data_IF_387370408749
#
_entry.id   IF_387370408749
#
_cell.length_a   1.000
_cell.length_b   1.000
_cell.length_c   1.000
_cell.angle_alpha   90.00
_cell.angle_beta   90.00
_cell.angle_gamma   90.00
#
_symmetry.space_group_name_H-M   'P 1'
#
loop_
_entity.id
_entity.type
_entity.pdbx_description
1 polymer ?
#
# COMPACT_ATOMS: atom_id res chain seq x y z
N UNK A 1 65.40 44.59 20.86
CA UNK A 1 66.84 44.84 20.06
C UNK A 1 66.70 44.18 18.94
N UNK A 2 67.31 44.61 17.89
CA UNK A 2 67.92 44.07 16.22
C UNK A 2 66.62 43.02 16.04
N UNK A 3 66.49 43.26 14.66
CA UNK A 3 66.94 43.69 13.37
C UNK A 3 67.44 42.27 12.45
N UNK A 4 67.31 41.57 11.44
CA UNK A 4 67.30 41.69 10.05
C UNK A 4 66.80 40.97 9.26
N UNK A 5 65.99 41.26 8.13
CA UNK A 5 66.10 41.10 7.14
C UNK A 5 67.10 40.03 6.56
N UNK A 6 66.90 39.89 5.06
CA UNK A 6 66.65 40.11 3.53
C UNK A 6 66.43 39.06 2.62
N UNK A 7 65.25 39.07 1.97
CA UNK A 7 65.33 38.33 0.61
C UNK A 7 65.67 37.47 -0.96
N UNK A 8 65.16 36.89 -1.68
CA UNK A 8 65.22 35.76 -3.19
C UNK A 8 64.80 34.99 -3.40
N UNK A 9 64.97 34.00 -4.27
CA UNK A 9 63.96 34.79 -5.63
C UNK A 9 63.38 33.24 -6.27
N UNK A 10 62.24 33.69 -6.71
CA UNK A 10 61.76 33.28 -8.35
C UNK A 10 62.06 31.38 -8.99
N UNK A 11 60.68 31.07 -9.48
CA UNK A 11 60.69 30.66 -10.65
C UNK A 11 59.64 30.19 -10.62
N UNK A 12 59.39 30.38 -11.89
CA UNK A 12 58.00 30.38 -12.98
C UNK A 12 57.89 28.70 -12.97
N UNK A 13 56.42 28.40 -13.41
CA UNK A 13 56.42 26.79 -13.49
C UNK A 13 55.40 26.62 -13.85
N UNK A 14 54.41 27.25 -14.93
CA UNK A 14 53.79 26.37 -16.13
C UNK A 14 52.48 25.43 -15.75
N UNK A 15 51.54 26.40 -16.34
CA UNK A 15 50.66 25.34 -16.74
C UNK A 15 50.02 24.08 -16.02
N UNK A 16 48.92 24.37 -15.70
CA UNK A 16 48.28 23.00 -16.21
C UNK A 16 46.48 23.09 -15.69
N UNK A 17 45.56 24.22 -16.41
CA UNK A 17 44.31 24.42 -16.34
C UNK A 17 43.71 22.65 -16.46
N UNK A 18 43.13 21.83 -15.59
CA UNK A 18 42.15 20.68 -15.59
C UNK A 18 41.14 20.97 -15.06
N UNK A 19 40.51 21.66 -15.87
CA UNK A 19 38.42 22.04 -15.82
C UNK A 19 37.88 20.73 -15.02
N UNK A 20 38.21 20.50 -13.57
CA UNK A 20 36.63 19.61 -13.05
C UNK A 20 35.35 20.12 -13.42
N UNK A 21 35.01 20.14 -14.55
CA UNK A 21 33.19 19.72 -14.74
C UNK A 21 32.28 19.29 -13.16
N UNK A 22 32.63 20.03 -12.21
CA UNK A 22 31.58 19.84 -11.22
C UNK A 22 29.85 19.45 -12.51
N UNK A 23 29.73 18.26 -12.58
CA UNK A 23 28.28 18.27 -13.26
C UNK A 23 27.56 17.83 -11.71
N UNK A 24 26.48 19.04 -11.11
CA UNK A 24 25.61 18.52 -10.10
C UNK A 24 24.78 17.19 -10.72
N UNK A 25 24.85 15.83 -9.95
CA UNK A 25 24.02 14.70 -10.55
C UNK A 25 22.95 15.09 -9.90
N UNK A 26 21.84 16.01 -10.80
CA UNK A 26 20.59 16.18 -10.50
C UNK A 26 19.61 14.83 -11.24
N UNK A 27 19.92 14.12 -9.58
CA UNK A 27 19.04 13.37 -9.90
C UNK A 27 17.38 13.40 -10.55
N UNK A 28 16.76 13.54 -11.31
CA UNK A 28 15.70 13.79 -11.50
C UNK A 28 14.85 13.24 -11.37
N UNK A 29 14.10 12.23 -10.23
CA UNK A 29 13.07 11.24 -9.81
C UNK A 29 11.96 11.72 -10.97
N UNK A 30 12.36 11.37 -12.17
CA UNK A 30 10.62 11.94 -13.38
C UNK A 30 10.52 10.43 -12.55
N UNK A 31 9.03 11.02 -12.44
CA UNK A 31 7.74 10.08 -12.17
C UNK A 31 7.61 10.25 -13.59
N UNK A 32 7.20 8.80 -14.24
CA UNK A 32 6.50 8.55 -15.33
C UNK A 32 5.50 9.52 -15.50
N UNK A 33 4.97 10.41 -16.49
CA UNK A 33 4.47 11.21 -16.40
C UNK A 33 3.09 10.26 -17.01
N UNK A 34 1.51 10.85 -16.85
CA UNK A 34 0.55 10.14 -16.69
C UNK A 34 -0.18 9.40 -18.00
N UNK A 35 0.68 10.09 -18.87
CA UNK A 35 0.60 9.85 -20.34
C UNK A 35 0.95 8.34 -21.11
N UNK A 36 1.74 7.65 -19.95
CA UNK A 36 2.62 6.26 -20.62
C UNK A 36 2.00 5.03 -19.96
N UNK A 37 0.45 4.52 -19.88
CA UNK A 37 -0.07 3.55 -19.80
C UNK A 37 -1.28 3.71 -20.89
N UNK A 38 -1.77 2.36 -21.59
CA UNK A 38 -2.28 2.19 -22.29
C UNK A 38 -3.69 2.54 -21.80
N UNK A 39 -4.82 3.19 -22.38
CA UNK A 39 -5.63 3.48 -21.66
C UNK A 39 -7.01 2.95 -22.73
N UNK A 40 -7.99 2.60 -21.64
CA UNK A 40 -9.36 1.91 -22.93
C UNK A 40 -10.78 2.71 -22.27
N UNK A 41 -11.95 2.85 -22.64
CA UNK A 41 -12.87 3.46 -22.12
C UNK A 41 -13.88 2.51 -21.54
N UNK A 42 -13.78 2.72 -20.09
CA UNK A 42 -14.92 1.70 -19.75
C UNK A 42 -16.14 1.75 -19.92
N UNK A 43 -17.62 0.53 -19.34
CA UNK A 43 -18.75 0.88 -19.47
C UNK A 43 -19.72 2.11 -19.17
N UNK A 44 -19.06 2.73 -18.04
CA UNK A 44 -19.14 4.21 -17.91
C UNK A 44 -19.17 5.77 -18.68
N UNK A 45 -18.29 5.15 -19.64
CA UNK A 45 -17.53 5.88 -20.64
C UNK A 45 -16.06 7.04 -19.21
N UNK A 46 -15.61 5.97 -18.49
CA UNK A 46 -14.37 6.11 -17.92
C UNK A 46 -12.81 5.91 -18.60
N UNK A 47 -12.30 6.40 -18.11
CA UNK A 47 -10.92 6.25 -18.17
C UNK A 47 -10.45 5.26 -17.25
N UNK A 48 -10.25 3.89 -18.06
CA UNK A 48 -9.10 2.86 -17.44
C UNK A 48 -8.32 3.04 -18.12
N UNK A 49 -6.81 2.52 -17.30
CA UNK A 49 -5.75 2.51 -17.15
C UNK A 49 -5.33 1.13 -17.47
N UNK A 50 -4.72 0.13 -18.29
CA UNK A 50 -4.17 -0.79 -18.67
C UNK A 50 -2.35 -1.13 -17.78
N UNK A 51 -2.64 -1.65 -17.16
CA UNK A 51 -1.32 -1.87 -16.02
C UNK A 51 -0.60 -3.01 -16.39
N UNK A 52 0.32 -3.22 -16.36
CA UNK A 52 1.07 -4.38 -17.00
C UNK A 52 2.74 -4.11 -15.65
N UNK A 53 2.99 -5.21 -15.50
CA UNK A 53 4.18 -5.01 -14.35
C UNK A 53 4.33 -3.74 -13.33
N UNK A 54 5.36 -3.47 -12.75
CA UNK A 54 5.40 -2.42 -11.96
C UNK A 54 5.43 -0.56 -12.08
N UNK A 55 4.66 0.01 -11.26
CA UNK A 55 4.79 1.49 -11.24
C UNK A 55 3.28 2.20 -12.09
N UNK A 56 2.61 1.45 -12.21
CA UNK A 56 1.15 2.09 -12.37
C UNK A 56 0.75 2.67 -11.08
N UNK A 57 0.63 4.00 -11.40
CA UNK A 57 -0.02 4.68 -10.40
C UNK A 57 -0.79 6.25 -10.76
N UNK A 58 -1.54 6.17 -9.98
CA UNK A 58 -2.38 7.16 -9.71
C UNK A 58 -1.64 8.88 -9.48
N UNK A 59 -1.82 9.50 -9.99
CA UNK A 59 -1.25 10.92 -9.23
C UNK A 59 -2.22 11.76 -8.27
N UNK A 60 -1.59 12.30 -7.08
CA UNK A 60 -2.37 13.18 -6.15
C UNK A 60 -3.34 13.78 -6.69
N UNK A 61 -4.69 13.15 -5.55
CA UNK A 61 -5.88 14.22 -5.91
C UNK A 61 -6.55 13.88 -6.86
N UNK A 62 -6.05 12.44 -7.53
CA UNK A 62 -6.74 12.10 -9.34
C UNK A 62 -8.02 11.07 -9.02
N UNK A 63 -8.76 10.60 -9.59
CA UNK A 63 -9.22 9.91 -9.57
C UNK A 63 -8.91 8.70 -10.92
N UNK A 64 -8.83 7.60 -10.42
CA UNK A 64 -8.36 6.43 -11.57
C UNK A 64 -8.69 5.60 -11.55
N UNK A 65 -8.94 4.66 -12.66
CA UNK A 65 -9.34 3.16 -12.58
C UNK A 65 -8.14 2.26 -13.18
N UNK A 66 -7.76 1.38 -12.36
CA UNK A 66 -6.74 0.89 -12.68
C UNK A 66 -6.80 -0.89 -12.62
N UNK A 67 -6.30 -1.10 -14.04
CA UNK A 67 -6.57 -2.39 -13.98
C UNK A 67 -5.28 -3.49 -14.73
N UNK A 68 -5.20 -4.95 -13.79
CA UNK A 68 -4.38 -5.74 -14.01
C UNK A 68 -4.82 -7.05 -14.29
N UNK A 69 -5.24 -7.34 -15.57
CA UNK A 69 -5.62 -8.84 -15.94
C UNK A 69 -5.01 -9.80 -15.73
N UNK A 70 -3.77 -9.18 -16.40
CA UNK A 70 -2.48 -10.09 -16.36
C UNK A 70 -2.11 -11.04 -15.00
N UNK A 71 -2.11 -9.69 -13.75
CA UNK A 71 -1.91 -10.04 -12.45
C UNK A 71 -0.16 -9.57 -12.15
N UNK A 72 0.17 -9.47 -11.35
CA UNK A 72 1.61 -9.47 -11.10
C UNK A 72 1.69 -7.90 -11.09
N UNK A 73 1.11 -7.11 -11.11
CA UNK A 73 1.30 -5.25 -10.56
C UNK A 73 1.01 -5.28 -9.59
N UNK A 74 2.21 -3.97 -9.70
CA UNK A 74 2.35 -2.99 -8.42
C UNK A 74 1.85 -1.73 -8.85
N UNK A 75 1.03 -1.14 -8.31
CA UNK A 75 -0.23 -0.49 -8.29
C UNK A 75 -0.33 0.59 -6.91
N UNK A 76 -0.05 1.54 -7.54
CA UNK A 76 -0.10 2.77 -6.17
C UNK A 76 -1.18 3.80 -5.88
N UNK A 77 -1.78 4.52 -5.29
CA UNK A 77 -2.78 5.06 -5.37
C UNK A 77 -2.59 6.79 -4.86
N UNK A 78 -1.83 7.53 -4.99
CA UNK A 78 -0.84 8.57 -4.63
C UNK A 78 -1.85 9.54 -3.58
N UNK A 79 -1.13 9.90 -2.85
CA UNK A 79 -1.72 10.83 -1.58
C UNK A 79 -3.09 11.25 -1.79
N UNK A 80 -4.33 11.02 -1.27
CA UNK A 80 -5.52 11.99 -1.48
C UNK A 80 -6.51 12.10 -2.38
N UNK A 81 -5.95 10.63 -3.58
CA UNK A 81 -6.59 10.05 -4.81
C UNK A 81 -7.90 9.51 -4.21
N UNK A 82 -8.58 9.07 -5.44
CA UNK A 82 -9.30 7.80 -5.54
C UNK A 82 -9.05 6.94 -6.65
N UNK A 83 -9.18 5.76 -6.35
CA UNK A 83 -8.41 4.69 -7.25
C UNK A 83 -9.47 3.64 -6.91
N UNK A 84 -10.01 2.91 -8.26
CA UNK A 84 -10.68 1.49 -8.13
C UNK A 84 -9.19 0.87 -8.86
N UNK A 85 -9.18 -0.39 -8.45
CA UNK A 85 -7.87 -1.48 -9.30
C UNK A 85 -8.79 -2.55 -8.80
N UNK A 86 -8.54 -3.17 -10.07
CA UNK A 86 -9.05 -4.36 -10.78
C UNK A 86 -7.63 -5.46 -11.18
N UNK A 87 -7.60 -6.46 -10.01
CA UNK A 87 -6.77 -7.25 -10.30
C UNK A 87 -7.12 -8.61 -10.66
N UNK A 88 -7.68 -9.23 -11.52
CA UNK A 88 -7.94 -10.16 -12.15
C UNK A 88 -7.04 -11.75 -12.25
N UNK A 89 -5.86 -11.21 -12.29
CA UNK A 89 -4.75 -12.31 -12.60
C UNK A 89 -4.03 -12.49 -11.07
N UNK A 90 -4.40 -12.10 -10.17
CA UNK A 90 -4.03 -12.20 -9.04
C UNK A 90 -2.67 -11.71 -8.57
N UNK A 91 -1.96 -11.93 -7.66
CA UNK A 91 -0.27 -11.51 -6.94
C UNK A 91 -0.02 -10.09 -7.22
N UNK A 92 -0.85 -9.41 -7.22
CA UNK A 92 -0.64 -7.92 -7.02
C UNK A 92 -0.43 -7.11 -5.94
N UNK A 93 0.75 -6.16 -6.01
CA UNK A 93 0.65 -5.70 -4.67
C UNK A 93 -0.42 -4.28 -5.30
N UNK A 94 -1.23 -3.75 -4.23
CA UNK A 94 -2.04 -2.61 -4.36
C UNK A 94 -1.99 -1.72 -3.23
N UNK A 95 -1.35 -0.75 -3.54
CA UNK A 95 -0.97 0.19 -2.04
C UNK A 95 -1.68 1.53 -2.59
N UNK A 96 -2.56 1.82 -1.16
CA UNK A 96 -3.14 3.49 -1.26
C UNK A 96 -2.68 4.42 0.04
N UNK A 97 -1.97 4.92 -0.64
CA UNK A 97 -1.54 6.09 0.18
C UNK A 97 -2.01 6.48 1.12
N UNK A 98 -1.68 7.39 1.86
CA UNK A 98 -2.10 8.58 2.92
C UNK A 98 -3.11 9.47 2.21
N UNK A 99 -4.49 9.15 3.12
CA UNK A 99 -5.82 9.97 2.86
C UNK A 99 -6.25 9.78 1.96
N UNK A 100 -5.83 8.69 0.60
CA UNK A 100 -6.45 7.97 -0.58
C UNK A 100 -7.90 7.38 -0.21
N UNK A 101 -8.48 7.20 -0.76
CA UNK A 101 -9.46 6.33 -0.65
C UNK A 101 -9.73 5.34 -2.24
N UNK A 102 -9.47 4.24 -1.73
CA UNK A 102 -9.41 3.14 -2.43
C UNK A 102 -10.74 2.02 -2.23
N UNK A 103 -11.06 1.36 -4.03
CA UNK A 103 -11.84 -0.09 -3.90
C UNK A 103 -10.88 -0.97 -4.07
N UNK A 104 -10.39 -2.01 -3.87
CA UNK A 104 -9.59 -2.38 -4.63
C UNK A 104 -9.91 -4.46 -4.70
N UNK A 105 -10.30 -4.44 -6.06
CA UNK A 105 -10.71 -5.75 -6.32
C UNK A 105 -9.43 -6.43 -6.45
N UNK A 106 -9.30 -8.17 -6.17
CA UNK A 106 -8.49 -9.29 -6.68
C UNK A 106 -9.04 -10.71 -6.20
N UNK A 107 -10.04 -10.87 -8.00
CA UNK A 107 -10.20 -12.13 -7.83
C UNK A 107 -9.20 -13.00 -8.37
N UNK A 108 -7.91 -12.74 -8.62
CA UNK A 108 -6.93 -13.94 -9.06
C UNK A 108 -6.49 -14.66 -7.72
N UNK A 109 -6.72 -13.82 -6.80
CA UNK A 109 -6.03 -14.10 -5.32
C UNK A 109 -4.58 -13.77 -5.03
N UNK A 110 -4.06 -14.25 -3.79
CA UNK A 110 -2.94 -14.33 -3.84
C UNK A 110 -2.02 -11.93 -3.43
N UNK A 111 -3.38 -11.40 -3.27
CA UNK A 111 -2.79 -9.86 -3.56
C UNK A 111 -2.27 -9.40 -2.20
N UNK A 112 -1.51 -8.56 -2.64
CA UNK A 112 -0.73 -7.53 -0.81
C UNK A 112 -1.83 -6.45 -1.15
N UNK A 113 -1.88 -6.06 0.11
CA UNK A 113 -3.06 -4.82 0.23
C UNK A 113 -2.36 -3.80 1.10
N UNK A 114 -2.06 -2.43 1.21
CA UNK A 114 -1.73 -1.68 2.09
C UNK A 114 -2.42 -0.47 1.50
N UNK A 115 -2.90 0.06 3.13
CA UNK A 115 -3.64 1.05 3.57
C UNK A 115 -3.24 1.60 4.60
N UNK A 116 -2.19 2.87 4.12
CA UNK A 116 -1.44 4.36 4.58
C UNK A 116 -2.42 4.94 5.69
N UNK A 117 -1.89 5.54 6.42
CA UNK A 117 -2.15 6.70 6.92
C UNK A 117 -3.68 7.25 6.96
N UNK A 118 -4.39 7.34 7.51
CA UNK A 118 -6.03 7.73 7.46
C UNK A 118 -6.66 7.38 6.08
N UNK A 119 -5.89 6.45 5.27
CA UNK A 119 -6.58 5.73 3.73
C UNK A 119 -8.01 5.16 4.15
N UNK A 120 -9.15 5.37 3.44
CA UNK A 120 -10.74 4.58 3.06
C UNK A 120 -10.28 3.55 2.26
N UNK A 121 -9.92 2.40 2.28
CA UNK A 121 -10.09 1.24 2.06
C UNK A 121 -10.71 0.52 2.05
N UNK A 122 -11.46 -0.33 0.67
CA UNK A 122 -12.57 -1.11 0.67
C UNK A 122 -12.03 -2.49 -0.13
N UNK A 123 -11.56 -3.27 -0.01
CA UNK A 123 -10.42 -4.49 -0.21
C UNK A 123 -12.00 -5.71 -0.12
N UNK A 124 -11.84 -6.56 -1.71
CA UNK A 124 -12.20 -7.01 -2.09
C UNK A 124 -11.79 -8.66 -2.59
N UNK A 125 -11.63 -9.34 -1.79
CA UNK A 125 -10.87 -10.83 -2.44
C UNK A 125 -11.93 -12.06 -2.45
N UNK A 126 -12.59 -12.14 -3.50
CA UNK A 126 -13.79 -12.99 -3.59
C UNK A 126 -13.26 -14.79 -3.26
N UNK A 127 -12.00 -15.18 -3.95
CA UNK A 127 -11.15 -15.93 -3.99
C UNK A 127 -10.06 -16.29 -3.07
N UNK A 128 -10.36 -15.67 -2.20
CA UNK A 128 -9.07 -16.06 -0.50
C UNK A 128 -8.00 -15.70 -0.82
N UNK A 129 -7.17 -16.23 -0.13
CA UNK A 129 -5.73 -15.96 0.18
C UNK A 129 -5.07 -14.75 -0.07
N UNK A 130 -5.44 -13.41 0.38
CA UNK A 130 -5.17 -12.28 0.14
C UNK A 130 -4.40 -11.64 1.41
N UNK A 131 -3.00 -11.12 1.42
CA UNK A 131 -2.65 -10.51 2.27
C UNK A 131 -3.07 -8.91 2.71
N UNK A 132 -3.75 -8.39 3.79
CA UNK A 132 -3.58 -7.12 3.67
C UNK A 132 -2.34 -6.82 4.92
N UNK A 133 -1.57 -6.55 4.65
CA UNK A 133 -0.25 -5.96 5.54
C UNK A 133 -0.74 -4.83 6.81
N UNK A 134 -1.37 -4.61 5.91
CA UNK A 134 -1.39 -3.13 6.91
C UNK A 134 -2.58 -2.34 6.55
N UNK A 135 -3.08 -1.85 7.91
CA UNK A 135 -4.03 -0.96 7.85
C UNK A 135 -3.85 0.26 8.75
N UNK A 136 -3.08 1.16 8.63
CA UNK A 136 -2.23 2.33 9.40
C UNK A 136 -3.10 2.78 9.96
N UNK A 137 -2.70 3.81 10.94
CA UNK A 137 -2.77 4.61 11.60
C UNK A 137 -4.39 5.99 11.04
N UNK A 138 -5.32 5.38 12.04
CA UNK A 138 -6.37 6.39 11.53
C UNK A 138 -7.17 5.66 10.18
N UNK A 139 -6.39 4.75 9.63
CA UNK A 139 -7.45 4.25 8.23
C UNK A 139 -8.59 3.54 8.91
N UNK A 140 -9.47 3.07 7.82
CA UNK A 140 -10.32 2.48 7.75
C UNK A 140 -10.40 1.43 6.78
N UNK A 141 -10.57 0.14 6.99
CA UNK A 141 -10.58 -0.94 6.54
C UNK A 141 -11.55 -1.37 6.50
N UNK A 142 -12.56 -1.74 5.25
CA UNK A 142 -13.13 -2.54 5.21
C UNK A 142 -12.97 -3.77 4.06
N UNK A 143 -12.52 -5.10 4.94
CA UNK A 143 -12.04 -6.22 4.24
C UNK A 143 -13.08 -7.44 3.79
N UNK A 144 -13.62 -7.62 2.64
CA UNK A 144 -14.09 -9.04 2.35
C UNK A 144 -13.31 -9.56 2.14
N UNK A 145 -13.41 -11.07 2.42
CA UNK A 145 -12.48 -11.78 2.32
C UNK A 145 -13.79 -13.64 2.34
N UNK A 146 -14.79 -13.61 1.13
CA UNK A 146 -15.43 -14.51 1.10
C UNK A 146 -15.05 -16.06 0.74
N UNK A 147 -13.79 -16.17 -0.16
CA UNK A 147 -13.25 -17.43 -0.38
C UNK A 147 -12.30 -17.78 1.07
N UNK A 148 -11.83 -17.18 1.79
CA UNK A 148 -11.05 -17.37 3.45
C UNK A 148 -9.98 -17.48 3.03
N UNK A 149 -9.25 -18.03 4.33
CA UNK A 149 -7.82 -17.69 4.37
C UNK A 149 -7.06 -16.22 4.13
N UNK A 150 -7.86 -15.16 4.61
CA UNK A 150 -7.12 -14.24 4.35
C UNK A 150 -6.86 -13.48 5.55
N UNK A 151 -4.97 -13.23 5.35
CA UNK A 151 -4.08 -12.39 7.03
C UNK A 151 -4.77 -10.90 6.92
N UNK A 152 -4.99 -10.63 7.67
CA UNK A 152 -5.19 -8.92 8.00
C UNK A 152 -4.69 -8.59 9.52
N UNK A 153 -3.73 -7.08 9.32
CA UNK A 153 -3.16 -6.69 10.00
C UNK A 153 -3.92 -5.70 10.11
N UNK A 154 -4.61 -5.03 11.68
CA UNK A 154 -4.97 -3.72 11.93
C UNK A 154 -3.84 -2.75 12.68
N UNK A 155 -3.42 -2.02 12.31
CA UNK A 155 -2.34 -1.03 13.36
C UNK A 155 -3.30 -0.08 14.29
N UNK A 156 -2.81 0.61 14.68
CA UNK A 156 -2.68 1.82 16.07
C UNK A 156 -3.77 2.36 16.08
N UNK A 157 -5.38 2.54 16.55
CA UNK A 157 -6.17 3.45 16.05
C UNK A 157 -6.80 3.57 14.34
N UNK A 158 -6.72 2.11 13.88
CA UNK A 158 -6.97 1.85 13.01
C UNK A 158 -8.82 1.46 12.88
N UNK A 159 -9.70 1.63 12.20
CA UNK A 159 -10.98 0.98 12.32
C UNK A 159 -11.25 -0.17 11.25
N UNK A 160 -10.93 -1.23 11.58
CA UNK A 160 -11.07 -2.63 11.16
C UNK A 160 -12.48 -3.56 10.81
N UNK A 161 -13.10 -3.41 9.77
CA UNK A 161 -14.04 -4.57 9.61
C UNK A 161 -13.43 -5.58 8.77
N UNK A 162 -13.69 -6.93 9.09
CA UNK A 162 -13.48 -8.27 8.34
C UNK A 162 -14.23 -9.07 8.27
N UNK A 163 -14.77 -9.47 7.04
CA UNK A 163 -15.56 -10.58 6.56
C UNK A 163 -15.46 -11.71 5.97
N UNK A 164 -15.45 -12.49 6.64
CA UNK A 164 -15.00 -14.17 5.91
C UNK A 164 -15.50 -15.02 6.29
N UNK A 165 -16.54 -14.98 5.24
CA UNK A 165 -17.83 -16.50 5.36
C UNK A 165 -16.72 -18.11 4.93
N UNK A 166 -16.00 -17.44 4.08
CA UNK A 166 -15.05 -18.91 3.50
C UNK A 166 -14.43 -19.24 4.79
N UNK A 167 -14.16 -19.17 6.12
CA UNK A 167 -13.35 -19.40 7.43
C UNK A 167 -11.51 -19.13 6.94
N UNK A 168 -10.87 -19.65 7.67
CA UNK A 168 -9.83 -19.88 8.04
C UNK A 168 -8.77 -18.33 7.97
N UNK A 169 -9.35 -17.24 8.16
CA UNK A 169 -8.57 -15.58 8.34
C UNK A 169 -8.38 -15.58 9.56
N UNK A 170 -6.84 -14.87 9.65
CA UNK A 170 -6.02 -14.71 10.80
C UNK A 170 -6.23 -13.00 10.74
N UNK A 171 -6.54 -12.30 11.93
CA UNK A 171 -6.83 -11.06 12.14
C UNK A 171 -6.03 -10.60 12.84
N UNK A 172 -5.04 -10.10 13.30
CA UNK A 172 -3.98 -9.57 13.98
C UNK A 172 -4.59 -7.64 14.31
N UNK A 173 -4.97 -7.18 15.59
CA UNK A 173 -5.77 -6.31 16.20
C UNK A 173 -4.48 -5.70 16.65
N UNK A 174 -3.64 -4.65 16.55
CA UNK A 174 -2.10 -4.00 17.00
C UNK A 174 -2.74 -2.74 17.28
N UNK A 175 -3.49 -2.24 18.16
CA UNK A 175 -3.32 -1.20 19.07
C UNK A 175 -4.25 -0.42 17.93
N UNK A 176 -5.57 -1.26 17.31
CA UNK A 176 -6.52 -0.75 16.79
C UNK A 176 -7.56 -0.25 17.45
N UNK A 177 -8.42 1.16 16.66
CA UNK A 177 -9.81 1.20 17.70
C UNK A 177 -11.07 0.64 17.50
N UNK A 178 -11.23 -0.12 16.73
CA UNK A 178 -12.14 -1.10 16.33
C UNK A 178 -11.26 -2.20 15.37
N UNK A 179 -11.49 -3.44 16.01
CA UNK A 179 -10.98 -4.56 15.39
C UNK A 179 -12.60 -5.46 15.16
N UNK A 180 -13.02 -5.67 14.07
CA UNK A 180 -14.28 -6.88 14.09
C UNK A 180 -14.15 -7.74 12.67
N UNK A 181 -14.30 -8.68 13.20
CA UNK A 181 -14.15 -9.90 12.54
C UNK A 181 -15.62 -10.98 12.24
N UNK A 182 -16.01 -10.71 11.09
CA UNK A 182 -16.93 -12.20 11.15
C UNK A 182 -17.11 -13.08 10.56
N UNK A 183 -16.87 -14.73 10.89
CA UNK A 183 -16.60 -15.66 10.49
C UNK A 183 -17.35 -17.01 10.18
N UNK A 184 -16.97 -17.86 9.71
CA UNK A 184 -17.77 -18.99 9.37
C UNK A 184 -16.81 -20.39 9.69
N UNK A 185 -16.13 -20.34 10.49
CA UNK A 185 -15.51 -21.10 11.22
C UNK A 185 -13.83 -21.43 10.74
N UNK A 186 -12.44 -21.78 11.68
CA UNK A 186 -11.88 -21.91 11.61
C UNK A 186 -10.88 -20.69 11.64
N UNK A 187 -11.46 -19.33 11.99
CA UNK A 187 -10.62 -17.71 12.28
C UNK A 187 -9.94 -17.92 13.45
N UNK A 188 -9.24 -17.25 13.23
CA UNK A 188 -7.82 -16.56 14.36
C UNK A 188 -8.66 -15.00 14.55
N UNK A 189 -8.25 -14.72 15.75
CA UNK A 189 -7.91 -13.19 16.24
C UNK A 189 -7.13 -12.78 16.81
N UNK A 190 -6.83 -11.96 17.08
CA UNK A 190 -5.71 -11.64 17.76
C UNK A 190 -5.39 -10.67 18.37
N UNK A 191 -6.28 -9.71 19.81
CA UNK A 191 -6.36 -8.51 19.83
C UNK A 191 -4.92 -7.83 21.15
N UNK A 192 -4.24 -7.27 20.69
CA UNK A 192 -3.06 -6.71 21.25
C UNK A 192 -3.49 -5.04 21.75
N UNK A 193 -3.83 -4.76 22.86
CA UNK A 193 -4.27 -3.44 23.19
C UNK A 193 -5.04 -2.75 22.51
N UNK A 194 -6.47 -3.25 21.87
CA UNK A 194 -7.18 -2.99 20.71
C UNK A 194 -8.57 -2.07 21.43
N UNK A 195 -8.72 -1.04 21.27
CA UNK A 195 -10.03 -0.08 22.14
C UNK A 195 -11.54 -1.02 21.86
N UNK A 196 -11.54 -1.49 20.95
CA UNK A 196 -12.60 -2.53 21.16
C UNK A 196 -12.37 -4.16 20.13
N UNK A 197 -12.53 -5.09 19.89
CA UNK A 197 -11.94 -6.14 19.58
C UNK A 197 -13.22 -7.27 19.36
N UNK A 198 -14.19 -7.67 18.56
CA UNK A 198 -14.90 -8.34 18.97
C UNK A 198 -15.15 -9.80 17.43
N UNK A 199 -15.06 -10.42 17.78
CA UNK A 199 -15.56 -11.87 17.06
C UNK A 199 -16.77 -12.34 17.23
N UNK A 200 -17.17 -12.92 15.88
CA UNK A 200 -18.40 -12.94 15.47
C UNK A 200 -18.43 -14.35 14.65
N UNK A 201 -19.33 -15.55 15.26
CA UNK A 201 -18.91 -16.78 14.62
C UNK A 201 -20.17 -17.88 14.69
N UNK A 202 -20.20 -17.70 13.06
CA UNK A 202 -21.98 -18.77 12.60
C UNK A 202 -21.16 -20.04 12.37
N UNK A 203 -20.26 -20.58 12.72
CA UNK A 203 -20.16 -21.78 12.27
C UNK A 203 -19.72 -22.48 13.87
N UNK A 204 -20.38 -24.20 13.57
CA UNK A 204 -19.88 -25.21 14.39
C UNK A 204 -18.26 -25.37 14.16
N UNK A 205 -17.68 -25.14 13.51
CA UNK A 205 -15.99 -25.18 13.48
C UNK A 205 -15.58 -24.52 14.56
N UNK A 206 -16.29 -23.53 14.93
CA UNK A 206 -15.51 -22.22 16.02
C UNK A 206 -14.69 -21.32 15.51
N UNK A 207 -14.22 -20.25 16.38
CA UNK A 207 -13.15 -19.37 16.08
C UNK A 207 -12.46 -19.41 17.19
N UNK A 208 -11.28 -19.17 16.91
CA UNK A 208 -10.41 -18.73 18.05
C UNK A 208 -10.45 -16.97 18.27
N UNK A 209 -10.31 -16.36 19.27
CA UNK A 209 -10.30 -15.30 19.57
C UNK A 209 -9.22 -15.35 21.14
N UNK A 210 -8.16 -14.37 20.81
CA UNK A 210 -7.26 -14.23 21.60
C UNK A 210 -7.47 -12.26 22.36
N UNK A 211 -7.96 -12.30 23.49
CA UNK A 211 -8.74 -11.02 24.32
C UNK A 211 -9.17 -10.34 23.33
N UNK A 212 -10.50 -11.03 23.06
CA UNK A 212 -11.58 -10.22 22.56
C UNK A 212 -12.11 -9.90 23.68
N UNK A 213 -13.14 -9.03 23.79
CA UNK A 213 -13.97 -8.43 24.18
C UNK A 213 -14.96 -9.13 23.92
N UNK A 214 -16.39 -9.55 24.77
CA UNK A 214 -17.61 -10.02 24.74
C UNK A 214 -18.60 -8.86 24.55
#
# INVERSE_FOLDING_TARGET
>A
MSTHRTLFASTLGLALVVGALLMPASCTSRTPPKDQFPTRTGPNGETIYECSGEGCHCAGGETCHLDCPAGGCKLECLEGSKCTYECTGGNCELDCDEGSTCTMGCSGGRCLYDCDLSANCTIDCPNGNCDVRSCDEGSTCLIKCPGGNCNVLCEANADCTVECPGGGCATQCSGAKSCKQTCSGDCRMSCASAGSCTQSCDSPLGCICENCTQ
#
